data_IF_287283062222
#
_entry.id   IF_287283062222
#
_cell.length_a   1.000
_cell.length_b   1.000
_cell.length_c   1.000
_cell.angle_alpha   90.00
_cell.angle_beta   90.00
_cell.angle_gamma   90.00
#
_symmetry.space_group_name_H-M   'P 1'
#
loop_
_entity.id
_entity.type
_entity.pdbx_description
1 polymer ?
#
# COMPACT_ATOMS: atom_id res chain seq x y z
N UNK A 1 12.37 10.90 14.19
CA UNK A 1 12.90 11.98 13.39
C UNK A 1 14.28 11.97 14.16
N UNK A 2 15.03 11.46 12.97
CA UNK A 2 16.96 11.61 13.04
C UNK A 2 17.28 13.41 13.40
N UNK A 3 17.87 13.50 14.57
CA UNK A 3 17.92 14.87 15.06
C UNK A 3 18.28 16.05 14.01
N UNK A 4 17.96 16.01 12.89
CA UNK A 4 18.81 17.08 11.52
C UNK A 4 17.44 18.01 10.73
N UNK A 5 16.22 17.87 11.38
CA UNK A 5 15.10 18.39 11.01
C UNK A 5 14.52 17.98 9.57
N UNK A 6 15.36 17.12 8.35
CA UNK A 6 15.57 16.82 7.28
C UNK A 6 14.69 15.74 7.77
N UNK A 7 13.68 15.60 6.53
CA UNK A 7 12.76 13.76 6.12
C UNK A 7 14.10 13.38 5.74
N UNK A 8 13.73 11.78 5.93
CA UNK A 8 14.77 11.04 4.98
C UNK A 8 14.89 10.84 3.60
N UNK A 9 14.26 11.31 2.74
CA UNK A 9 14.58 11.89 1.73
C UNK A 9 15.25 13.13 1.25
N UNK A 10 15.51 14.09 2.37
CA UNK A 10 16.32 15.28 2.50
C UNK A 10 17.68 15.12 2.88
N UNK A 11 17.97 13.58 2.99
CA UNK A 11 19.18 13.53 3.63
C UNK A 11 20.47 13.12 2.55
N UNK A 12 21.76 13.91 2.27
CA UNK A 12 22.40 13.31 1.51
C UNK A 12 23.12 11.60 1.64
N UNK A 13 23.77 11.73 0.32
CA UNK A 13 24.44 10.42 0.51
C UNK A 13 25.41 9.87 0.96
N UNK A 14 26.10 11.19 1.56
CA UNK A 14 27.00 11.14 2.46
C UNK A 14 26.86 11.15 4.38
N UNK A 15 25.41 11.56 4.26
CA UNK A 15 24.75 11.32 5.72
C UNK A 15 24.34 10.04 5.56
N UNK A 16 23.82 8.98 4.29
CA UNK A 16 23.10 8.12 4.58
C UNK A 16 24.84 7.30 4.74
N UNK A 17 25.88 7.08 4.35
CA UNK A 17 27.34 6.28 4.27
C UNK A 17 27.72 6.39 5.95
N UNK A 18 27.50 7.63 6.16
CA UNK A 18 27.99 7.74 7.70
C UNK A 18 26.80 6.92 8.95
N UNK A 19 26.45 6.41 8.06
CA UNK A 19 25.25 5.45 9.03
C UNK A 19 26.00 3.92 8.74
N UNK A 20 25.72 3.50 7.67
CA UNK A 20 26.44 2.44 7.47
C UNK A 20 26.72 2.42 5.68
N UNK A 21 27.90 1.90 5.36
CA UNK A 21 28.35 1.73 3.67
C UNK A 21 27.53 0.55 3.01
N UNK A 22 27.00 0.26 3.84
CA UNK A 22 25.78 -0.98 3.17
C UNK A 22 24.34 0.21 1.83
N UNK A 23 24.56 1.10 2.89
CA UNK A 23 23.39 2.32 2.36
C UNK A 23 23.74 2.85 0.83
N UNK A 24 23.22 2.75 -0.53
CA UNK A 24 23.62 2.89 -1.71
C UNK A 24 22.69 4.33 -2.58
N UNK A 25 22.44 4.32 -3.24
CA UNK A 25 21.62 5.16 -4.03
C UNK A 25 19.94 4.86 -4.66
N UNK A 26 20.22 3.33 -4.02
CA UNK A 26 18.54 2.92 -3.82
C UNK A 26 17.59 2.99 -2.97
N UNK A 27 18.44 3.37 -2.09
CA UNK A 27 17.79 3.77 -0.76
C UNK A 27 16.61 4.87 -1.24
N UNK A 28 17.00 6.14 -1.94
CA UNK A 28 15.97 6.83 -2.38
C UNK A 28 14.53 6.40 -2.93
N UNK A 29 14.42 5.44 -4.02
CA UNK A 29 13.81 4.93 -4.68
C UNK A 29 12.98 4.29 -3.49
N UNK A 30 13.47 3.55 -2.52
CA UNK A 30 12.87 2.81 -1.62
C UNK A 30 12.12 3.25 -0.52
N UNK A 31 12.81 4.40 -0.21
CA UNK A 31 11.53 5.31 1.05
C UNK A 31 11.07 6.42 0.49
N UNK A 32 11.03 6.03 -0.95
CA UNK A 32 9.60 7.02 -1.29
C UNK A 32 8.51 6.21 -0.82
N UNK A 33 7.54 7.41 -0.76
CA UNK A 33 6.03 6.94 -0.55
C UNK A 33 5.77 6.49 -1.64
N UNK A 34 5.60 6.49 -2.76
CA UNK A 34 5.29 5.74 -4.02
C UNK A 34 5.58 4.54 -4.08
N UNK A 35 6.81 3.70 -3.77
CA UNK A 35 7.56 2.69 -3.60
C UNK A 35 6.96 1.64 -2.38
N UNK A 36 7.10 2.96 -1.61
CA UNK A 36 6.52 1.96 0.07
C UNK A 36 4.71 1.39 -0.36
N UNK A 37 3.88 2.43 -0.80
CA UNK A 37 2.51 1.35 -0.90
C UNK A 37 2.75 0.49 -2.43
N UNK A 38 3.30 0.72 -3.21
CA UNK A 38 3.52 -0.36 -4.26
C UNK A 38 4.06 -1.61 -4.29
N UNK A 39 5.08 -1.73 -2.99
CA UNK A 39 5.77 -3.16 -3.21
C UNK A 39 4.95 -3.60 -1.80
N UNK A 40 3.98 -3.58 -1.24
CA UNK A 40 2.90 -4.07 -0.46
C UNK A 40 2.03 -4.55 -1.14
N UNK A 41 1.91 -5.80 -1.55
CA UNK A 41 1.63 -6.71 -2.58
C UNK A 41 0.85 -7.93 -1.76
N UNK A 42 0.63 -7.36 -0.81
CA UNK A 42 0.31 -8.63 0.22
C UNK A 42 -1.50 -8.62 0.03
N UNK A 43 -1.82 -9.89 0.67
CA UNK A 43 -3.34 -9.87 0.29
C UNK A 43 -3.85 -8.59 1.68
N UNK A 44 -4.58 -7.80 1.39
CA UNK A 44 -5.02 -6.64 1.97
C UNK A 44 -4.26 -5.58 1.93
N UNK A 45 -2.75 -5.65 1.73
CA UNK A 45 -1.87 -4.73 1.08
C UNK A 45 -2.74 -3.52 0.54
N UNK A 46 -2.32 -2.05 0.32
CA UNK A 46 -2.15 -1.23 -0.29
C UNK A 46 -2.00 -1.18 -1.64
N UNK A 47 -1.02 -2.29 -2.10
CA UNK A 47 -0.56 -1.83 -3.45
C UNK A 47 -1.53 -2.24 -4.67
N UNK A 48 -1.07 -1.39 -5.48
CA UNK A 48 -2.91 -1.09 -6.54
C UNK A 48 -3.62 -2.38 -7.05
N UNK A 49 -2.65 -3.35 -7.10
CA UNK A 49 -3.22 -4.65 -7.96
C UNK A 49 -4.07 -5.43 -7.14
N UNK A 50 -3.25 -5.25 -5.51
CA UNK A 50 -4.42 -6.43 -4.68
C UNK A 50 -5.66 -5.19 -4.19
N UNK A 51 -5.03 -3.94 -4.13
CA UNK A 51 -6.16 -2.85 -3.89
C UNK A 51 -7.85 -3.12 -4.79
N UNK A 52 -7.66 -3.15 -6.18
CA UNK A 52 -8.43 -3.19 -7.15
C UNK A 52 -9.01 -4.82 -6.96
N UNK A 53 -7.98 -6.07 -6.93
CA UNK A 53 -8.72 -7.31 -6.79
C UNK A 53 -9.66 -6.96 -5.45
N UNK A 54 -9.20 -6.44 -4.31
CA UNK A 54 -10.00 -6.14 -3.09
C UNK A 54 -11.43 -5.66 -3.39
N UNK A 55 -11.52 -4.21 -4.53
CA UNK A 55 -12.30 -3.90 -4.93
C UNK A 55 -13.26 -4.59 -5.79
N UNK A 56 -12.84 -5.90 -6.45
CA UNK A 56 -13.78 -6.35 -7.54
C UNK A 56 -14.68 -7.43 -6.68
N UNK A 57 -13.72 -7.81 -5.74
CA UNK A 57 -14.21 -8.90 -4.63
C UNK A 57 -15.32 -8.24 -3.81
N UNK A 58 -15.90 -6.94 -3.39
CA UNK A 58 -16.40 -6.50 -2.66
C UNK A 58 -17.75 -6.27 -3.83
N UNK A 59 -17.44 -5.66 -5.09
CA UNK A 59 -18.65 -5.61 -5.94
C UNK A 59 -18.99 -6.89 -5.83
N UNK A 60 -18.22 -8.25 -6.30
CA UNK A 60 -19.09 -9.94 -6.31
C UNK A 60 -19.69 -9.93 -4.95
N UNK A 61 -19.44 -9.55 -3.82
CA UNK A 61 -19.91 -9.84 -2.67
C UNK A 61 -21.26 -9.03 -2.54
N UNK A 62 -21.06 -7.66 -3.00
CA UNK A 62 -22.65 -7.07 -3.09
C UNK A 62 -23.55 -7.47 -3.76
N UNK A 63 -23.49 -7.83 -4.84
CA UNK A 63 -24.20 -8.43 -6.17
C UNK A 63 -24.36 -9.51 -5.82
N UNK A 64 -23.92 -10.10 -5.35
CA UNK A 64 -24.77 -11.58 -4.62
C UNK A 64 -25.46 -11.33 -3.45
N UNK A 65 -25.03 -10.87 -2.92
CA UNK A 65 -26.08 -10.76 -1.54
C UNK A 65 -27.16 -9.73 -1.91
N UNK A 66 -27.10 -9.04 -2.82
CA UNK A 66 -28.23 -8.50 -3.10
C UNK A 66 -29.37 -9.34 -3.73
N UNK A 67 -29.12 -10.20 -4.60
CA UNK A 67 -29.45 -10.97 -5.17
C UNK A 67 -30.47 -12.42 -4.00
N UNK A 68 -29.65 -12.49 -2.99
CA UNK A 68 -30.16 -13.49 -1.93
C UNK A 68 -30.87 -13.20 -1.08
N UNK A 69 -30.77 -11.56 -0.48
CA UNK A 69 -32.05 -11.05 -0.04
C UNK A 69 -33.45 -10.44 -0.14
N UNK A 70 -33.57 -10.09 -1.59
CA UNK A 70 -34.62 -9.67 -2.23
C UNK A 70 -35.44 -10.82 -2.43
N UNK A 71 -34.78 -11.92 -3.22
CA UNK A 71 -35.75 -13.60 -3.18
C UNK A 71 -35.92 -13.78 -1.43
N UNK A 72 -35.56 -13.93 -0.54
CA UNK A 72 -36.20 -14.43 0.54
C UNK A 72 -36.83 -13.24 1.73
N UNK A 73 -37.21 -12.27 0.82
CA UNK A 73 -38.21 -10.93 1.38
C UNK A 73 -39.66 -10.51 0.35
N UNK A 74 -39.92 -11.31 -0.54
CA UNK A 74 -41.33 -11.56 -1.04
C UNK A 74 -42.37 -12.28 -0.24
N UNK A 75 -43.29 -11.24 0.76
CA UNK A 75 -44.57 -12.34 1.20
C UNK A 75 -45.15 -12.86 0.18
N UNK A 76 -46.03 -13.55 0.36
CA UNK A 76 -47.27 -14.46 -0.56
C UNK A 76 -48.49 -12.99 -0.23
#
# INVERSE_FOLDING_TARGET
MVGHQKSLGGLSMGEFTSFSSAINDDVYNSISMETCAKDRKMVGGPAKEVSLTASENAKAFVTAEMSVRWTAALPL
#
